data_IF_805263613664
#
_entry.id   IF_805263613664
#
_cell.length_a   1.000
_cell.length_b   1.000
_cell.length_c   1.000
_cell.angle_alpha   90.00
_cell.angle_beta   90.00
_cell.angle_gamma   90.00
#
_symmetry.space_group_name_H-M   'P 1'
#
loop_
_entity.id
_entity.type
_entity.pdbx_description
1 polymer ?
#
# COMPACT_ATOMS: atom_id res chain seq x y z
N UNK A 1 12.68 -27.63 4.81
CA UNK A 1 11.70 -27.74 3.69
C UNK A 1 11.41 -26.89 3.69
N UNK A 2 10.35 -26.04 4.45
CA UNK A 2 9.39 -25.12 4.14
C UNK A 2 9.74 -23.41 3.78
N UNK A 3 11.72 -23.22 4.16
CA UNK A 3 11.98 -22.19 3.50
C UNK A 3 11.98 -21.74 1.90
N UNK A 4 12.10 -22.66 1.05
CA UNK A 4 12.35 -22.70 -0.43
C UNK A 4 10.86 -22.41 -1.31
N UNK A 5 10.17 -23.26 -0.53
CA UNK A 5 8.80 -23.02 -0.92
C UNK A 5 8.30 -21.14 -0.91
N UNK A 6 8.60 -20.52 -0.23
CA UNK A 6 8.16 -19.16 0.52
C UNK A 6 9.14 -18.32 -0.85
N UNK A 7 10.40 -18.34 -1.24
CA UNK A 7 11.16 -17.96 -2.08
C UNK A 7 10.73 -17.59 -3.47
N UNK A 8 10.43 -18.66 -3.96
CA UNK A 8 9.74 -18.75 -4.91
C UNK A 8 8.19 -18.10 -5.46
N UNK A 9 8.05 -17.80 -4.78
CA UNK A 9 6.84 -17.26 -4.86
C UNK A 9 6.93 -15.44 -4.79
N UNK A 10 8.34 -15.02 -4.69
CA UNK A 10 8.64 -13.65 -4.14
C UNK A 10 8.77 -13.05 -5.94
N UNK A 11 8.79 -12.36 -6.47
CA UNK A 11 9.21 -12.07 -7.86
C UNK A 11 9.66 -10.39 -7.42
N UNK A 12 10.68 -10.47 -7.78
CA UNK A 12 11.55 -8.75 -7.72
C UNK A 12 11.83 -8.59 -8.97
N UNK A 13 11.73 -7.27 -8.70
CA UNK A 13 12.61 -6.44 -10.09
C UNK A 13 13.76 -5.74 -9.84
N UNK A 14 14.65 -5.20 -10.73
CA UNK A 14 15.33 -3.79 -11.01
C UNK A 14 14.70 -2.86 -11.96
N UNK A 15 15.29 -2.06 -12.59
CA UNK A 15 15.15 -0.67 -13.19
C UNK A 15 15.31 -1.78 -14.61
N UNK A 16 16.29 -2.54 -14.77
CA UNK A 16 16.24 -3.01 -16.63
C UNK A 16 15.26 -4.33 -17.06
N UNK A 17 14.49 -5.26 -15.80
CA UNK A 17 13.60 -5.75 -16.19
C UNK A 17 12.37 -5.48 -15.66
N UNK A 18 11.72 -4.81 -15.00
CA UNK A 18 10.72 -4.36 -14.42
C UNK A 18 9.48 -4.61 -15.12
N UNK A 19 9.47 -4.26 -16.85
CA UNK A 19 8.71 -4.49 -18.21
C UNK A 19 8.24 -5.73 -17.63
N UNK A 20 9.89 -6.73 -17.56
CA UNK A 20 9.26 -8.41 -17.93
C UNK A 20 8.82 -8.65 -16.64
N UNK A 21 9.72 -8.59 -15.83
CA UNK A 21 8.80 -8.99 -14.23
C UNK A 21 7.13 -8.45 -14.76
N UNK A 22 6.84 -7.16 -14.67
CA UNK A 22 5.03 -6.80 -14.39
C UNK A 22 4.82 -7.71 -14.91
N UNK A 23 5.12 -8.19 -16.61
CA UNK A 23 4.04 -8.64 -17.96
C UNK A 23 4.18 -10.39 -17.20
N UNK A 24 5.38 -10.73 -16.45
CA UNK A 24 5.01 -12.19 -15.70
C UNK A 24 4.21 -12.12 -14.71
N UNK A 25 4.29 -11.18 -13.91
CA UNK A 25 3.31 -11.11 -12.75
C UNK A 25 1.71 -11.42 -12.84
N UNK A 26 1.73 -10.19 -14.14
CA UNK A 26 -0.16 -10.11 -14.39
C UNK A 26 -0.33 -11.42 -15.42
N UNK A 27 0.58 -11.95 -16.20
CA UNK A 27 0.26 -13.38 -17.36
C UNK A 27 -0.21 -14.29 -16.51
N UNK A 28 0.46 -14.55 -15.14
CA UNK A 28 0.96 -15.69 -14.08
C UNK A 28 -0.32 -15.96 -13.48
N UNK A 29 -1.29 -15.00 -13.38
CA UNK A 29 -2.51 -14.89 -12.53
C UNK A 29 -3.13 -16.26 -11.99
N UNK A 30 -3.11 -17.11 -12.86
CA UNK A 30 -3.99 -18.67 -12.81
C UNK A 30 -3.30 -19.62 -11.87
N UNK A 31 -1.48 -19.32 -12.21
CA UNK A 31 -0.74 -19.97 -11.54
C UNK A 31 0.21 -19.75 -9.93
N UNK A 32 -0.58 -19.67 -8.83
CA UNK A 32 0.51 -19.83 -7.61
C UNK A 32 0.23 -18.55 -7.33
N UNK A 33 -0.11 -18.49 -5.93
CA UNK A 33 -0.13 -17.00 -4.84
C UNK A 33 1.60 -16.45 -5.25
N UNK A 34 2.10 -15.92 -6.37
CA UNK A 34 2.91 -15.36 -6.53
C UNK A 34 2.69 -13.74 -5.79
N UNK A 35 3.73 -13.26 -5.05
CA UNK A 35 4.03 -11.92 -4.88
C UNK A 35 4.93 -10.86 -5.12
N UNK A 36 4.46 -9.91 -6.19
CA UNK A 36 5.25 -8.65 -6.39
C UNK A 36 5.92 -8.17 -5.20
N UNK A 37 7.21 -7.49 -5.09
CA UNK A 37 7.78 -6.53 -4.24
C UNK A 37 8.74 -5.98 -5.19
N UNK A 38 7.93 -4.49 -5.20
CA UNK A 38 8.60 -3.55 -6.15
C UNK A 38 9.02 -2.08 -5.51
N UNK A 39 9.64 -1.68 -5.89
CA UNK A 39 10.16 -0.30 -5.37
C UNK A 39 9.47 0.92 -6.50
N UNK A 40 9.39 1.92 -6.11
CA UNK A 40 8.09 3.05 -7.05
C UNK A 40 7.24 2.32 -8.29
N UNK A 41 7.04 1.65 -7.59
CA UNK A 41 5.55 0.61 -8.66
C UNK A 41 4.27 1.76 -8.67
N UNK A 42 4.36 2.76 -7.82
CA UNK A 42 3.10 3.90 -7.46
C UNK A 42 2.12 3.81 -8.58
N UNK A 43 3.14 3.85 -10.18
CA UNK A 43 2.20 4.97 -11.40
C UNK A 43 2.47 3.45 -12.17
N UNK A 44 1.59 3.23 -13.20
CA UNK A 44 1.17 3.00 -14.42
C UNK A 44 0.90 1.68 -13.93
N UNK A 45 1.01 0.67 -13.25
CA UNK A 45 0.23 -0.34 -13.04
C UNK A 45 -1.26 -0.63 -12.69
N UNK A 46 -1.84 -1.46 -13.51
CA UNK A 46 -3.08 -1.78 -12.80
C UNK A 46 -3.21 -3.19 -12.90
N UNK A 47 -3.53 -3.81 -11.28
CA UNK A 47 -3.80 -4.90 -10.61
C UNK A 47 -4.93 -5.11 -10.30
N UNK A 48 -6.23 -4.88 -11.20
CA UNK A 48 -7.55 -5.00 -11.17
C UNK A 48 -8.13 -6.46 -10.76
N UNK A 49 -8.87 -6.50 -10.23
CA UNK A 49 -9.78 -7.88 -10.28
C UNK A 49 -9.11 -9.05 -9.38
N UNK A 50 -8.70 -10.19 -9.44
CA UNK A 50 -7.79 -11.48 -9.10
C UNK A 50 -6.65 -11.52 -9.18
N UNK A 51 -5.71 -10.45 -10.00
CA UNK A 51 -4.51 -9.61 -10.06
C UNK A 51 -3.91 -9.59 -8.70
N UNK A 52 -4.46 -8.63 -8.36
CA UNK A 52 -3.96 -8.40 -6.64
C UNK A 52 -5.23 -8.36 -5.56
N UNK A 53 -5.65 -9.05 -4.57
CA UNK A 53 -6.50 -8.98 -3.86
C UNK A 53 -5.90 -8.35 -2.64
N UNK A 54 -5.04 -8.00 -2.38
CA UNK A 54 -4.11 -7.35 -1.13
C UNK A 54 -2.86 -6.78 -2.19
N UNK A 55 -2.25 -5.37 -1.30
CA UNK A 55 -0.96 -4.65 -1.28
C UNK A 55 -0.79 -4.19 -0.11
N UNK A 56 0.39 -4.61 -0.11
CA UNK A 56 1.86 -3.85 1.51
C UNK A 56 1.99 -2.53 1.16
N UNK A 57 1.72 -1.32 1.51
CA UNK A 57 2.49 -0.41 1.52
C UNK A 57 3.60 -0.66 3.09
N UNK A 58 4.86 -0.67 2.54
CA UNK A 58 6.09 -0.65 4.02
C UNK A 58 6.64 0.70 4.08
N UNK A 59 6.46 1.44 3.27
CA UNK A 59 6.93 2.71 3.75
C UNK A 59 6.28 4.00 2.22
N UNK A 60 5.79 4.83 2.95
CA UNK A 60 5.40 6.13 2.54
C UNK A 60 6.29 6.71 1.35
N UNK A 61 5.98 6.95 0.28
CA UNK A 61 6.47 7.67 -0.65
C UNK A 61 6.81 9.20 -0.65
N UNK A 62 7.60 9.38 0.44
CA UNK A 62 7.97 10.79 0.73
C UNK A 62 9.10 11.50 -0.49
N UNK A 63 8.73 12.43 -0.69
CA UNK A 63 9.47 13.31 -2.18
C UNK A 63 10.94 13.36 -1.75
N UNK A 64 12.07 12.98 -2.28
CA UNK A 64 13.22 13.06 -1.84
C UNK A 64 13.95 14.52 -1.65
N UNK A 65 13.83 14.50 -0.51
CA UNK A 65 14.79 15.94 0.30
C UNK A 65 16.33 15.89 -0.52
N UNK A 66 16.67 15.04 -1.14
CA UNK A 66 18.12 15.47 -1.71
C UNK A 66 17.86 15.97 -3.01
N UNK A 67 16.33 16.90 -3.67
CA UNK A 67 16.38 17.73 -5.12
C UNK A 67 15.95 18.70 -4.46
N UNK A 68 17.38 19.63 -5.05
CA UNK A 68 17.22 21.08 -4.35
C UNK A 68 15.69 21.58 -4.57
N UNK A 69 15.05 21.43 -5.63
CA UNK A 69 13.54 21.89 -6.14
C UNK A 69 12.96 21.02 -4.90
N UNK A 70 12.52 20.47 -4.28
CA UNK A 70 11.78 19.63 -3.93
C UNK A 70 11.99 20.15 -2.44
N UNK A 71 13.15 20.47 -2.12
CA UNK A 71 13.73 21.28 -0.73
C UNK A 71 12.98 23.06 -0.29
N UNK A 72 13.52 23.44 -1.38
CA UNK A 72 12.99 24.96 -1.71
C UNK A 72 11.26 24.79 -1.39
N UNK A 73 10.42 23.70 -2.54
CA UNK A 73 9.43 23.99 -2.12
C UNK A 73 8.62 23.23 -1.14
N UNK A 74 9.21 22.56 0.11
CA UNK A 74 8.82 22.25 1.45
C UNK A 74 9.39 23.17 2.11
N UNK A 75 10.32 23.89 1.91
CA UNK A 75 10.94 25.13 2.96
C UNK A 75 9.78 26.19 2.76
N UNK A 76 8.89 26.32 1.65
CA UNK A 76 8.13 27.72 1.26
C UNK A 76 6.80 26.96 1.83
N UNK A 77 5.97 25.28 1.47
CA UNK A 77 5.24 25.29 2.03
C UNK A 77 4.98 23.81 1.91
N UNK A 78 5.38 23.55 3.22
CA UNK A 78 5.46 22.11 3.94
C UNK A 78 4.06 21.47 4.01
N UNK A 79 3.00 22.28 3.86
CA UNK A 79 1.17 21.98 3.67
C UNK A 79 1.90 21.13 1.76
N UNK A 80 2.19 22.16 1.10
CA UNK A 80 2.41 21.30 -0.25
C UNK A 80 3.19 20.10 -0.21
N UNK A 81 4.19 19.85 0.28
CA UNK A 81 4.67 18.61 0.49
C UNK A 81 4.33 17.36 1.06
N UNK A 82 3.36 17.79 2.15
CA UNK A 82 2.50 16.71 2.34
C UNK A 82 1.11 16.10 1.86
N UNK A 83 1.34 17.83 0.93
CA UNK A 83 -0.40 16.98 -0.13
C UNK A 83 -0.07 16.10 -0.95
N UNK A 84 1.62 16.43 -1.48
CA UNK A 84 2.07 15.63 -2.59
C UNK A 84 1.78 14.04 -2.00
N UNK A 85 2.96 13.90 -0.82
CA UNK A 85 2.71 12.30 -0.44
C UNK A 85 1.64 11.90 -0.21
N UNK A 86 0.27 12.16 0.66
CA UNK A 86 -0.98 11.81 0.70
C UNK A 86 -1.36 11.58 -0.64
N UNK A 87 -1.56 12.66 -1.55
CA UNK A 87 -1.88 12.26 -3.14
C UNK A 87 -1.11 11.08 -3.80
N UNK A 88 0.22 10.66 -3.30
CA UNK A 88 0.61 9.48 -4.37
C UNK A 88 0.35 7.92 -3.03
N UNK A 89 0.23 8.65 -1.77
CA UNK A 89 -0.47 7.48 -1.28
C UNK A 89 -1.77 7.20 -1.85
N UNK A 90 -3.04 7.80 -1.54
CA UNK A 90 -4.11 7.38 -2.20
C UNK A 90 -3.94 6.47 -3.85
N UNK A 91 -3.34 7.30 -4.50
CA UNK A 91 -3.21 6.81 -5.80
C UNK A 91 -2.72 5.55 -5.74
N UNK A 92 -1.65 5.34 -4.64
CA UNK A 92 -0.92 3.91 -4.86
C UNK A 92 -1.79 2.57 -4.04
N UNK A 93 -2.73 3.52 -2.92
CA UNK A 93 -3.69 2.55 -2.42
C UNK A 93 -4.60 2.33 -3.40
N UNK A 94 -5.28 2.93 -4.52
CA UNK A 94 -6.35 2.86 -5.27
C UNK A 94 -6.12 1.49 -6.67
N UNK A 95 -4.23 0.99 -6.77
CA UNK A 95 -3.89 0.32 -7.50
C UNK A 95 -4.97 -0.98 -7.66
N UNK A 96 -5.58 -1.64 -6.21
CA UNK A 96 -6.07 -3.09 -6.06
C UNK A 96 -7.47 -2.90 -6.40
N UNK A 97 -8.46 -1.48 -6.47
CA UNK A 97 -9.43 -1.85 -6.41
C UNK A 97 -9.83 -0.36 -7.53
N UNK A 98 -10.39 -1.07 -8.29
CA UNK A 98 -10.92 -0.12 -9.48
C UNK A 98 -12.25 0.17 -9.87
N UNK A 99 -13.29 -0.76 -9.36
CA UNK A 99 -15.22 -0.86 -9.87
C UNK A 99 -15.10 -0.56 -8.59
N UNK A 100 -16.62 -0.52 -8.50
CA UNK A 100 -17.41 -0.90 -7.69
C UNK A 100 -17.58 -2.16 -6.66
N UNK A 101 -17.11 -3.29 -8.19
CA UNK A 101 -17.71 -4.89 -7.84
C UNK A 101 -16.23 -5.17 -7.76
N UNK A 102 -15.42 -4.52 -7.41
CA UNK A 102 -14.14 -4.97 -7.08
C UNK A 102 -13.41 -4.86 -5.58
N UNK A 103 -12.88 -5.87 -5.22
CA UNK A 103 -12.54 -5.68 -4.10
C UNK A 103 -10.70 -6.21 -3.52
N UNK A 104 -10.62 -5.54 -2.72
CA UNK A 104 -9.18 -5.87 -2.34
C UNK A 104 -8.50 -4.98 -0.84
N UNK A 105 -7.65 -5.05 -0.16
CA UNK A 105 -7.26 -4.81 1.38
C UNK A 105 -5.70 -4.35 0.72
N UNK A 106 -5.84 -2.72 1.29
CA UNK A 106 -4.55 -2.09 1.43
C UNK A 106 -4.23 -2.23 2.77
N UNK A 107 -3.20 -2.25 2.72
CA UNK A 107 -2.60 -2.72 4.49
C UNK A 107 -1.25 -1.43 4.49
N UNK A 108 -1.23 -0.12 5.18
CA UNK A 108 -0.14 0.69 5.51
C UNK A 108 0.23 0.23 7.01
N UNK A 109 1.57 -0.24 6.40
CA UNK A 109 2.33 -0.67 7.79
C UNK A 109 3.61 0.26 8.09
N UNK A 110 4.01 1.24 7.57
CA UNK A 110 4.52 2.85 7.94
C UNK A 110 3.57 3.79 9.08
N UNK A 111 3.87 3.81 10.17
CA UNK A 111 3.71 4.75 11.30
C UNK A 111 3.59 6.05 10.30
N UNK A 112 4.18 6.61 9.54
CA UNK A 112 4.51 8.17 9.33
C UNK A 112 3.04 8.43 8.25
N UNK A 113 2.83 7.33 7.69
CA UNK A 113 2.35 7.47 6.22
C UNK A 113 0.48 7.27 7.37
N UNK A 114 0.38 6.77 7.66
CA UNK A 114 -0.85 6.43 8.98
C UNK A 114 -1.19 7.99 9.62
N UNK A 115 0.26 8.11 10.31
CA UNK A 115 0.22 9.96 11.16
C UNK A 115 0.00 10.93 9.91
N UNK A 116 0.51 10.89 9.01
CA UNK A 116 0.51 11.79 7.89
C UNK A 116 -1.53 11.88 7.16
N UNK A 117 -2.17 10.83 7.20
CA UNK A 117 -3.52 10.38 6.56
C UNK A 117 -4.02 11.40 7.84
N UNK A 118 -3.81 10.86 9.31
CA UNK A 118 -4.71 10.86 9.91
C UNK A 118 -4.85 12.35 10.49
N UNK A 119 -3.44 13.11 10.85
CA UNK A 119 -3.36 14.35 10.92
C UNK A 119 -4.10 15.12 9.80
N UNK A 120 -4.13 15.20 8.28
CA UNK A 120 -4.73 15.63 7.23
C UNK A 120 -6.01 14.59 6.82
N UNK A 121 -6.61 13.98 7.92
CA UNK A 121 -8.41 13.27 7.75
C UNK A 121 -9.34 14.56 6.63
N UNK A 122 -9.52 15.96 6.63
CA UNK A 122 -9.81 17.02 6.55
C UNK A 122 -9.65 17.42 4.86
N UNK A 123 -8.61 16.69 4.16
CA UNK A 123 -7.78 16.67 3.08
C UNK A 123 -8.63 15.52 2.24
N UNK A 124 -8.56 14.44 3.18
CA UNK A 124 -9.41 13.25 2.00
C UNK A 124 -10.37 13.07 1.50
N UNK A 125 -10.89 13.10 0.47
CA UNK A 125 -12.10 12.51 0.05
C UNK A 125 -12.86 11.43 1.03
N UNK A 126 -14.16 11.61 1.26
CA UNK A 126 -14.65 10.82 1.96
C UNK A 126 -15.26 9.50 1.55
N UNK A 127 -14.67 8.86 0.50
CA UNK A 127 -14.83 7.56 0.17
C UNK A 127 -13.43 6.92 0.59
N UNK A 128 -12.19 7.82 0.81
CA UNK A 128 -10.87 7.31 1.24
C UNK A 128 -10.82 7.23 2.72
N UNK A 129 -11.54 8.14 3.11
CA UNK A 129 -11.63 8.23 5.45
C UNK A 129 -12.58 7.38 5.43
N UNK A 130 -13.58 6.80 4.64
CA UNK A 130 -14.54 5.50 4.84
C UNK A 130 -14.00 4.46 4.80
N UNK A 131 -12.70 4.04 4.11
CA UNK A 131 -12.14 2.97 3.79
C UNK A 131 -11.46 2.47 5.21
N UNK A 132 -10.57 4.08 5.58
CA UNK A 132 -9.57 3.90 6.82
C UNK A 132 -9.99 3.68 7.54
N UNK A 133 -11.21 3.92 8.43
CA UNK A 133 -12.56 3.92 9.36
C UNK A 133 -12.93 2.36 9.60
N UNK A 134 -13.15 1.75 8.37
CA UNK A 134 -14.04 0.39 8.44
C UNK A 134 -12.71 -0.58 8.54
N UNK A 135 -11.01 0.07 7.76
CA UNK A 135 -10.16 -0.67 8.39
C UNK A 135 -9.61 -1.07 9.49
N UNK A 136 -9.65 0.47 10.28
CA UNK A 136 -9.86 0.24 11.84
C UNK A 136 -10.52 0.02 12.40
N UNK A 137 -11.84 -0.52 12.15
CA UNK A 137 -12.55 -1.04 12.96
C UNK A 137 -12.83 -2.38 13.04
N UNK A 138 -12.02 -3.05 11.94
CA UNK A 138 -11.77 -4.34 11.26
C UNK A 138 -10.43 -5.11 12.25
N UNK A 139 -9.55 -4.18 12.38
CA UNK A 139 -7.93 -4.23 13.36
C UNK A 139 -8.75 -3.86 14.60
N UNK A 140 -9.68 -3.34 15.62
CA UNK A 140 -9.83 -3.06 16.34
C UNK A 140 -10.27 -4.53 17.18
N UNK A 141 -11.42 -4.75 16.10
CA UNK A 141 -12.31 -6.04 16.37
C UNK A 141 -11.28 -7.61 16.56
N UNK A 142 -10.69 -7.79 15.69
CA UNK A 142 -9.40 -8.50 16.19
C UNK A 142 -8.71 -8.51 17.07
N UNK A 143 -7.93 -7.28 17.36
CA UNK A 143 -7.66 -6.80 18.76
C UNK A 143 -8.11 -7.66 19.68
N UNK A 144 -9.12 -7.03 19.80
CA UNK A 144 -10.22 -7.10 21.32
C UNK A 144 -10.93 -8.78 21.30
N UNK A 145 -10.48 -9.55 19.73
CA UNK A 145 -10.77 -10.87 20.31
C UNK A 145 -9.87 -12.06 20.04
N UNK A 146 -8.48 -11.22 20.06
CA UNK A 146 -7.03 -12.21 20.87
C UNK A 146 -6.66 -11.76 21.57
N UNK A 147 -7.08 -10.57 22.44
CA UNK A 147 -7.27 -10.17 23.84
C UNK A 147 -7.88 -11.10 24.92
N UNK A 148 -9.12 -11.58 24.52
CA UNK A 148 -10.26 -11.98 24.84
C UNK A 148 -9.75 -13.09 24.82
N UNK A 149 -8.93 -14.58 24.06
CA UNK A 149 -8.60 -15.62 23.75
C UNK A 149 -7.43 -15.81 24.66
N UNK A 150 -6.48 -14.89 24.81
CA UNK A 150 -5.36 -14.51 25.94
C UNK A 150 -5.96 -15.05 27.00
N UNK A 151 -7.28 -14.18 28.00
CA UNK A 151 -6.99 -13.82 29.06
C UNK A 151 -8.40 -15.23 29.14
N UNK A 152 -8.39 -16.03 28.58
CA UNK A 152 -9.40 -17.20 28.26
C UNK A 152 -8.21 -18.38 28.92
N UNK A 153 -7.24 -18.16 28.33
CA UNK A 153 -6.38 -19.18 28.59
C UNK A 153 -5.18 -18.98 29.97
N UNK A 154 -5.70 -17.85 31.40
CA UNK A 154 -5.25 -17.67 32.23
C UNK A 154 -5.58 -17.84 33.28
#
# INVERSE_FOLDING_TARGET
MKGSQRKERLMTHDSFNRTEVLKNFTSSSTEGNKVLVSVNMGEGVDLKDDLARFQIIVKAPFLPMGDPWIALHKERSDRWYKAQTIIELMQMAGRVVRSKEDYGVTYIIDRNAWNLLEQNRKLLPSWFVQRMDAGEAVRKKKMDSQMDDILADL
#
